data_IF_408503210421
#
_entry.id   IF_408503210421
#
_cell.length_a   1.000
_cell.length_b   1.000
_cell.length_c   1.000
_cell.angle_alpha   90.00
_cell.angle_beta   90.00
_cell.angle_gamma   90.00
#
_symmetry.space_group_name_H-M   'P 1'
#
loop_
_entity.id
_entity.type
_entity.pdbx_description
1 polymer ?
#
# COMPACT_ATOMS: atom_id res chain seq x y z
N UNK A 1 9.39 -23.79 6.21
CA UNK A 1 8.84 -22.27 5.49
C UNK A 1 10.46 -21.25 6.12
N UNK A 2 10.61 -20.41 5.09
CA UNK A 2 11.67 -19.09 5.24
C UNK A 2 11.10 -17.89 5.16
N UNK A 3 10.78 -17.27 5.62
CA UNK A 3 10.00 -16.08 5.67
C UNK A 3 10.85 -15.03 6.04
N UNK A 4 11.26 -13.85 4.77
CA UNK A 4 11.90 -12.85 5.27
C UNK A 4 10.93 -11.56 5.15
N UNK A 5 10.39 -10.63 6.22
CA UNK A 5 9.84 -9.62 6.23
C UNK A 5 10.36 -7.93 5.82
N UNK A 6 9.90 -7.48 5.75
CA UNK A 6 10.36 -6.02 5.11
C UNK A 6 11.34 -5.28 5.90
N UNK A 7 12.00 -4.66 5.50
CA UNK A 7 13.12 -3.77 6.16
C UNK A 7 12.88 -2.77 7.24
N UNK A 8 11.89 -1.93 6.89
CA UNK A 8 10.56 -1.20 7.12
C UNK A 8 9.97 -1.87 8.69
N UNK A 9 9.02 -2.72 8.63
CA UNK A 9 8.09 -3.51 9.66
C UNK A 9 8.55 -4.72 10.16
N UNK A 10 9.61 -4.97 10.54
CA UNK A 10 10.35 -6.63 10.97
C UNK A 10 9.38 -6.93 12.31
N UNK A 11 9.02 -6.17 12.87
CA UNK A 11 9.18 -6.00 14.71
C UNK A 11 8.08 -7.06 14.69
N UNK A 12 6.73 -7.14 13.93
CA UNK A 12 5.05 -8.58 14.16
C UNK A 12 5.80 -9.30 13.43
N UNK A 13 7.06 -9.72 12.73
CA UNK A 13 7.53 -10.80 12.11
C UNK A 13 8.16 -11.80 13.43
N UNK A 14 8.93 -11.02 14.06
CA UNK A 14 9.71 -11.11 15.46
C UNK A 14 8.32 -12.02 16.17
N UNK A 15 7.61 -11.19 16.62
CA UNK A 15 6.51 -11.67 17.52
C UNK A 15 5.28 -13.10 16.93
N UNK A 16 5.73 -12.91 15.72
CA UNK A 16 4.81 -14.28 15.02
C UNK A 16 5.86 -15.15 15.46
N UNK A 17 7.09 -15.17 15.26
CA UNK A 17 7.78 -16.30 16.03
C UNK A 17 7.62 -17.21 17.29
N UNK A 18 7.65 -15.67 18.17
CA UNK A 18 7.72 -16.02 19.11
C UNK A 18 5.93 -17.10 19.66
N UNK A 19 5.15 -16.60 19.11
CA UNK A 19 3.70 -17.28 18.93
C UNK A 19 4.02 -18.35 18.32
N UNK A 20 4.50 -18.49 17.22
CA UNK A 20 5.07 -19.81 16.47
C UNK A 20 5.38 -20.69 18.19
N UNK A 21 6.18 -20.36 18.54
CA UNK A 21 7.16 -21.49 19.57
C UNK A 21 5.90 -21.64 20.71
N UNK A 22 5.11 -20.81 21.14
CA UNK A 22 4.19 -20.83 22.35
C UNK A 22 3.26 -22.10 21.81
N UNK A 23 2.77 -22.15 20.31
CA UNK A 23 2.18 -22.73 19.62
C UNK A 23 2.64 -24.21 19.78
N UNK A 24 3.80 -24.41 19.80
CA UNK A 24 4.30 -26.10 20.00
C UNK A 24 5.23 -26.06 18.49
N UNK A 25 4.88 -25.13 17.59
CA UNK A 25 5.50 -25.34 16.05
C UNK A 25 6.66 -26.22 16.40
N UNK A 26 6.91 -27.19 15.55
CA UNK A 26 8.23 -28.08 15.82
C UNK A 26 9.76 -27.01 14.95
N UNK A 27 10.70 -27.12 15.46
CA UNK A 27 11.77 -26.43 15.17
C UNK A 27 12.22 -26.60 13.68
N UNK A 28 12.87 -25.13 13.21
CA UNK A 28 12.56 -25.38 11.37
C UNK A 28 11.75 -25.16 10.60
N UNK A 29 10.32 -25.95 11.41
CA UNK A 29 9.06 -25.42 10.27
C UNK A 29 8.73 -24.06 9.87
N UNK A 30 9.14 -23.40 10.92
CA UNK A 30 9.08 -21.79 10.62
C UNK A 30 10.70 -20.96 11.13
N UNK A 31 11.00 -20.34 10.16
CA UNK A 31 12.20 -19.54 10.25
C UNK A 31 12.27 -18.12 9.77
N UNK A 32 12.17 -17.14 10.67
CA UNK A 32 11.80 -15.80 10.29
C UNK A 32 13.80 -15.19 10.11
N UNK A 33 13.71 -14.50 9.02
CA UNK A 33 14.99 -14.31 8.57
C UNK A 33 14.88 -12.53 8.40
N UNK A 34 15.99 -12.00 9.35
CA UNK A 34 15.81 -10.60 8.78
C UNK A 34 17.02 -10.04 7.95
N UNK A 35 16.63 -9.07 6.89
CA UNK A 35 18.29 -8.89 6.11
C UNK A 35 17.29 -7.80 5.30
N UNK A 36 18.52 -6.91 4.37
CA UNK A 36 18.41 -5.73 3.06
C UNK A 36 17.74 -7.08 1.61
N UNK A 37 17.65 -6.47 0.70
CA UNK A 37 17.80 -7.23 -0.52
C UNK A 37 18.68 -8.29 -0.60
N UNK A 38 19.65 -8.30 -0.58
CA UNK A 38 20.53 -9.79 0.00
C UNK A 38 20.23 -10.91 0.32
N UNK A 39 19.58 -10.75 1.67
CA UNK A 39 19.15 -12.00 1.93
C UNK A 39 17.69 -12.58 1.23
N UNK A 40 16.96 -11.40 0.34
CA UNK A 40 15.92 -12.12 -0.32
C UNK A 40 16.51 -12.38 -1.77
N UNK A 41 17.44 -11.80 -2.31
CA UNK A 41 18.36 -12.66 -3.39
C UNK A 41 18.82 -14.06 -2.71
N UNK A 42 19.38 -14.20 -1.55
CA UNK A 42 19.97 -15.52 -1.03
C UNK A 42 18.81 -16.14 -1.15
N UNK A 43 17.61 -15.95 -0.81
CA UNK A 43 16.51 -16.66 -0.40
C UNK A 43 16.07 -17.74 -1.67
N UNK A 44 16.13 -16.13 -3.13
CA UNK A 44 15.38 -16.53 -4.12
C UNK A 44 16.36 -17.74 -5.12
N UNK A 45 17.94 -17.47 -4.82
CA UNK A 45 18.48 -18.31 -5.73
C UNK A 45 18.85 -19.71 -4.53
N UNK A 46 18.31 -20.16 -3.76
CA UNK A 46 18.96 -21.30 -2.97
C UNK A 46 18.29 -22.17 -3.27
N UNK A 47 19.33 -23.47 -3.19
CA UNK A 47 19.16 -24.64 -4.25
C UNK A 47 17.73 -25.40 -3.60
N UNK A 48 18.33 -25.72 -2.18
CA UNK A 48 16.78 -26.42 -1.24
C UNK A 48 15.76 -25.67 -1.65
N UNK A 49 15.59 -24.58 -1.46
CA UNK A 49 13.73 -23.85 -1.73
C UNK A 49 12.94 -24.49 -3.00
N UNK A 50 12.04 -24.84 -2.94
CA UNK A 50 11.29 -25.45 -3.88
C UNK A 50 10.13 -24.72 -4.79
N UNK A 51 9.76 -23.52 -3.53
CA UNK A 51 8.60 -23.01 -4.01
C UNK A 51 9.06 -21.42 -3.86
N UNK A 52 9.23 -20.12 -4.04
CA UNK A 52 8.94 -18.87 -3.66
C UNK A 52 7.74 -18.48 -4.21
N UNK A 53 6.90 -17.54 -3.00
CA UNK A 53 6.06 -16.50 -2.67
C UNK A 53 6.61 -15.01 -2.87
N UNK A 54 6.34 -14.28 -3.38
CA UNK A 54 6.81 -12.93 -2.96
C UNK A 54 5.47 -11.93 -2.91
N UNK A 55 5.06 -10.98 -2.27
CA UNK A 55 4.27 -9.89 -2.46
C UNK A 55 5.48 -8.51 -2.19
N UNK A 56 5.24 -7.44 -3.39
CA UNK A 56 5.85 -6.52 -3.20
C UNK A 56 5.88 -5.26 -4.70
N UNK A 57 6.71 -4.75 -5.52
CA UNK A 57 7.07 -4.48 -6.60
C UNK A 57 6.85 -4.88 -7.74
N UNK A 58 6.25 -4.70 -8.67
CA UNK A 58 6.42 -5.50 -10.07
C UNK A 58 7.82 -5.38 -10.92
N UNK A 59 8.79 -5.03 -10.48
CA UNK A 59 10.04 -4.40 -10.62
C UNK A 59 10.65 -5.59 -9.87
N UNK A 60 10.96 -5.86 -8.72
CA UNK A 60 11.00 -6.90 -8.12
C UNK A 60 10.70 -8.92 -8.29
N UNK A 61 8.99 -8.64 -8.55
CA UNK A 61 8.93 -9.69 -9.45
C UNK A 61 9.36 -9.89 -10.76
N UNK A 62 9.65 -9.10 -11.15
CA UNK A 62 10.84 -9.52 -12.24
C UNK A 62 11.57 -10.14 -12.72
N UNK A 63 12.13 -9.76 -11.58
CA UNK A 63 13.99 -9.86 -11.27
C UNK A 63 14.03 -11.06 -10.69
N UNK A 64 13.00 -11.32 -9.65
CA UNK A 64 12.68 -13.01 -9.17
C UNK A 64 12.15 -13.59 -10.52
N UNK A 65 11.36 -13.53 -11.39
CA UNK A 65 11.01 -14.25 -12.01
C UNK A 65 11.82 -14.77 -13.43
N UNK A 66 13.09 -13.88 -13.54
CA UNK A 66 14.18 -13.70 -14.68
C UNK A 66 15.66 -14.67 -13.60
N UNK A 67 15.19 -14.69 -12.34
CA UNK A 67 16.49 -15.53 -11.30
C UNK A 67 15.50 -16.43 -11.32
N UNK A 68 14.29 -17.42 -10.97
CA UNK A 68 13.94 -18.78 -11.05
C UNK A 68 13.54 -19.23 -12.31
N UNK A 69 13.93 -18.53 -13.51
CA UNK A 69 13.61 -19.42 -14.71
C UNK A 69 14.50 -20.71 -15.18
N UNK A 70 13.78 -21.68 -15.62
CA UNK A 70 14.86 -23.47 -15.86
C UNK A 70 15.10 -23.91 -14.34
N UNK A 71 15.25 -23.08 -13.21
CA UNK A 71 15.31 -23.79 -11.90
C UNK A 71 14.35 -24.90 -11.60
N UNK A 72 13.11 -24.75 -11.94
CA UNK A 72 11.80 -25.87 -11.48
C UNK A 72 11.37 -25.44 -10.17
N UNK A 73 11.79 -24.19 -9.72
CA UNK A 73 10.73 -23.64 -8.88
C UNK A 73 9.27 -22.98 -9.26
N UNK A 74 8.60 -23.18 -8.19
CA UNK A 74 6.93 -22.99 -8.20
C UNK A 74 7.57 -21.06 -8.09
N UNK A 75 6.72 -20.83 -8.51
CA UNK A 75 6.42 -18.89 -8.43
C UNK A 75 5.02 -18.25 -8.20
N UNK A 76 4.78 -17.80 -7.10
CA UNK A 76 3.82 -16.85 -7.28
C UNK A 76 4.16 -15.52 -7.00
N UNK A 77 3.43 -14.43 -7.82
CA UNK A 77 3.98 -13.03 -7.45
C UNK A 77 2.70 -12.36 -7.16
N UNK A 78 2.21 -11.60 -6.03
CA UNK A 78 1.40 -10.69 -5.42
C UNK A 78 1.98 -8.86 -6.12
N UNK A 79 1.85 -8.15 -6.81
CA UNK A 79 2.42 -7.30 -7.34
C UNK A 79 1.78 -5.71 -6.97
N UNK A 80 1.84 -4.64 -7.45
CA UNK A 80 1.45 -3.44 -7.10
C UNK A 80 0.20 -3.07 -8.35
N UNK A 81 -0.99 -3.07 -8.43
CA UNK A 81 -2.05 -2.32 -9.07
C UNK A 81 -2.02 -0.91 -9.03
N UNK A 82 -3.33 -0.80 -9.74
CA UNK A 82 -4.20 0.42 -10.52
C UNK A 82 -5.25 0.44 -10.34
N UNK A 83 -5.90 -0.33 -8.94
CA UNK A 83 -7.23 -0.30 -9.60
C UNK A 83 -8.80 0.48 -9.58
N UNK A 84 -9.61 0.31 -10.64
CA UNK A 84 -10.56 1.23 -11.04
C UNK A 84 -11.49 1.23 -10.11
N UNK A 85 -12.43 2.35 -9.43
CA UNK A 85 -13.11 2.43 -8.77
C UNK A 85 -14.69 3.37 -9.37
N UNK A 86 -15.65 2.54 -9.99
CA UNK A 86 -16.29 2.72 -10.83
C UNK A 86 -17.71 2.85 -9.81
N UNK A 87 -18.04 3.99 -10.38
CA UNK A 87 -19.52 4.88 -10.07
C UNK A 87 -20.24 5.05 -10.94
N UNK A 88 -21.60 4.48 -11.48
CA UNK A 88 -22.80 5.12 -12.01
C UNK A 88 -23.58 5.55 -11.34
N UNK A 89 -24.76 6.63 -12.72
CA UNK A 89 -25.81 7.21 -12.02
C UNK A 89 -26.42 7.19 -10.96
N UNK A 90 -26.68 5.58 -10.93
CA UNK A 90 -28.08 4.91 -9.81
C UNK A 90 -27.17 4.35 -8.94
N UNK A 91 -25.89 4.50 -8.53
CA UNK A 91 -25.31 4.35 -7.18
C UNK A 91 -25.67 5.62 -6.61
N UNK A 92 -25.96 4.89 -4.93
CA UNK A 92 -25.92 5.90 -3.65
C UNK A 92 -24.63 6.19 -3.63
N UNK A 93 -24.54 8.03 -4.24
CA UNK A 93 -23.33 8.76 -3.92
C UNK A 93 -23.03 8.31 -2.44
N UNK A 94 -23.76 8.69 -1.35
CA UNK A 94 -23.12 9.22 -0.11
C UNK A 94 -22.38 7.58 0.32
N UNK A 95 -22.82 6.48 -0.03
CA UNK A 95 -22.14 5.09 0.06
C UNK A 95 -20.79 5.18 -0.34
N UNK A 96 -21.13 5.40 -1.94
CA UNK A 96 -20.03 5.34 -3.09
C UNK A 96 -19.00 6.08 -2.34
N UNK A 97 -18.85 7.38 -1.75
CA UNK A 97 -18.11 8.06 -1.07
C UNK A 97 -17.29 7.45 -0.12
N UNK A 98 -18.34 7.19 0.89
CA UNK A 98 -17.58 6.19 2.28
C UNK A 98 -16.58 5.14 1.51
N UNK A 99 -17.03 4.11 0.73
CA UNK A 99 -16.33 3.12 0.07
C UNK A 99 -15.26 3.43 -0.88
N UNK A 100 -15.16 4.54 -1.65
CA UNK A 100 -14.17 5.18 -2.37
C UNK A 100 -13.05 5.79 -1.36
N UNK A 101 -13.56 6.18 0.15
CA UNK A 101 -12.57 6.88 0.92
C UNK A 101 -11.63 5.77 1.62
N UNK A 102 -12.68 4.67 2.06
CA UNK A 102 -11.93 3.17 2.63
C UNK A 102 -11.18 2.52 1.12
N UNK A 103 -11.64 2.85 0.11
CA UNK A 103 -10.83 2.13 -0.65
C UNK A 103 -9.53 2.23 -1.24
N UNK A 104 -9.17 4.15 -1.17
CA UNK A 104 -8.21 4.95 -1.08
C UNK A 104 -7.17 5.11 -0.51
N UNK A 105 -7.82 5.62 0.64
CA UNK A 105 -7.11 6.11 2.29
C UNK A 105 -6.61 5.18 3.24
N UNK A 106 -7.53 4.00 3.13
CA UNK A 106 -7.37 2.96 4.59
C UNK A 106 -5.85 3.04 4.24
N UNK A 107 -5.03 2.76 5.27
CA UNK A 107 -3.48 2.25 5.22
C UNK A 107 -2.85 3.77 4.24
N UNK A 108 -3.07 4.73 4.67
CA UNK A 108 -3.10 5.88 3.91
C UNK A 108 -2.35 5.31 1.97
N UNK A 109 -3.09 4.39 1.44
CA UNK A 109 -3.06 4.31 0.34
C UNK A 109 -2.02 3.21 -0.45
N UNK A 110 -1.14 2.52 1.02
CA UNK A 110 -0.47 1.60 0.99
C UNK A 110 -0.74 0.00 0.62
N UNK A 111 -1.92 -0.11 -0.31
CA UNK A 111 -2.60 -0.84 -0.59
C UNK A 111 -1.96 -1.48 -1.96
N UNK A 112 -2.15 -2.54 -2.57
CA UNK A 112 -1.97 -2.94 -3.27
C UNK A 112 -3.06 -2.89 -5.06
N UNK A 113 -4.34 -3.25 -3.90
CA UNK A 113 -5.80 -3.22 -4.44
C UNK A 113 -6.14 -1.70 -4.75
N UNK A 114 -5.34 -0.90 -3.89
CA UNK A 114 -6.38 0.02 -3.43
C UNK A 114 -7.07 1.41 -5.40
N UNK A 115 -8.09 1.89 -4.56
CA UNK A 115 -9.30 2.15 -5.62
C UNK A 115 -8.89 3.65 -6.51
N UNK A 116 -7.66 3.35 -7.21
CA UNK A 116 -6.45 4.72 -7.28
C UNK A 116 -7.01 4.99 -8.48
N UNK A 117 -7.99 4.93 -9.31
CA UNK A 117 -8.76 5.67 -10.40
C UNK A 117 -10.43 5.52 -9.96
N UNK A 118 -10.51 6.72 -9.43
CA UNK A 118 -11.98 6.85 -10.10
C UNK A 118 -12.58 7.29 -10.92
N UNK A 119 -13.53 6.30 -11.75
CA UNK A 119 -14.63 6.70 -13.11
C UNK A 119 -15.61 6.74 -12.75
N UNK A 120 -16.24 7.96 -13.15
CA UNK A 120 -17.55 8.26 -12.45
C UNK A 120 -18.16 8.82 -14.08
N UNK A 121 -19.88 8.49 -14.28
CA UNK A 121 -20.60 8.64 -15.35
C UNK A 121 -21.03 10.12 -15.05
N UNK A 122 -20.49 10.81 -16.55
CA UNK A 122 -20.70 12.44 -16.39
C UNK A 122 -21.53 12.79 -15.29
N UNK A 123 -22.59 12.74 -15.61
CA UNK A 123 -23.97 13.40 -15.00
C UNK A 123 -23.69 13.15 -13.80
N UNK A 124 -22.74 12.79 -12.62
CA UNK A 124 -23.35 12.85 -11.28
C UNK A 124 -21.83 13.39 -10.50
N UNK A 125 -20.95 13.15 -11.92
CA UNK A 125 -19.48 13.83 -11.92
C UNK A 125 -19.17 14.68 -10.88
N UNK A 126 -19.41 16.18 -10.79
CA UNK A 126 -19.56 17.46 -9.71
C UNK A 126 -19.76 16.93 -8.52
N UNK A 127 -21.37 16.40 -8.80
CA UNK A 127 -21.90 15.76 -7.08
C UNK A 127 -20.99 15.06 -6.32
N UNK A 128 -20.61 14.31 -6.89
CA UNK A 128 -19.57 13.01 -6.37
C UNK A 128 -18.32 14.04 -5.80
N UNK A 129 -17.65 14.11 -6.96
CA UNK A 129 -16.53 15.36 -6.39
C UNK A 129 -16.38 16.34 -5.28
N UNK A 130 -17.70 17.17 -5.42
CA UNK A 130 -18.23 17.35 -4.11
C UNK A 130 -18.25 17.11 -2.77
N UNK A 131 -18.84 16.09 -2.67
CA UNK A 131 -19.08 14.91 -1.60
C UNK A 131 -17.40 14.53 -1.34
N UNK A 132 -16.62 13.82 -2.08
CA UNK A 132 -15.45 13.11 -1.89
C UNK A 132 -14.48 14.16 -1.28
N UNK A 133 -14.48 15.80 -1.32
CA UNK A 133 -13.65 17.39 -0.76
C UNK A 133 -14.14 16.94 0.30
N UNK A 134 -15.76 17.37 0.26
CA UNK A 134 -16.25 17.23 2.13
C UNK A 134 -15.74 16.33 2.58
N UNK A 135 -16.00 14.86 2.20
CA UNK A 135 -15.39 13.73 3.31
C UNK A 135 -13.97 13.51 3.51
N UNK A 136 -13.29 14.14 2.68
CA UNK A 136 -11.65 14.54 2.83
C UNK A 136 -11.57 15.12 3.79
N UNK A 137 -11.59 16.36 3.64
CA UNK A 137 -11.72 17.53 4.45
C UNK A 137 -12.08 17.39 6.07
N UNK A 138 -12.80 16.31 6.50
CA UNK A 138 -12.94 15.54 7.74
C UNK A 138 -12.01 14.62 8.11
N UNK A 139 -11.09 14.33 6.75
CA UNK A 139 -9.87 12.89 7.52
C UNK A 139 -8.84 13.59 8.48
N UNK A 140 -8.51 12.92 9.81
CA UNK A 140 -7.75 13.43 10.83
C UNK A 140 -6.54 12.81 10.27
N UNK A 141 -5.34 13.20 10.07
CA UNK A 141 -4.16 13.15 9.72
C UNK A 141 -3.39 13.08 11.39
N UNK A 142 -2.82 12.35 11.85
CA UNK A 142 -2.20 12.10 12.86
C UNK A 142 -1.55 10.96 13.28
N UNK A 143 -1.39 11.00 14.67
CA UNK A 143 -0.32 9.93 15.30
C UNK A 143 -1.04 7.96 14.96
N UNK A 144 -0.67 6.94 15.05
CA UNK A 144 -1.46 5.99 14.80
C UNK A 144 -1.62 5.43 16.31
N UNK A 145 -1.18 5.89 17.36
CA UNK A 145 -1.46 5.68 18.39
C UNK A 145 -2.25 6.35 18.73
N UNK A 146 -2.96 7.51 18.48
CA UNK A 146 -4.13 8.20 18.95
C UNK A 146 -5.44 7.61 17.98
N UNK A 147 -6.40 7.15 19.07
CA UNK A 147 -7.56 5.99 18.10
C UNK A 147 -8.86 6.99 17.48
N UNK A 148 -8.28 8.36 17.42
CA UNK A 148 -8.91 9.36 16.30
C UNK A 148 -8.90 9.55 15.16
N UNK A 149 -7.08 8.84 14.90
CA UNK A 149 -6.48 9.01 13.47
C UNK A 149 -7.10 8.52 12.54
N UNK A 150 -7.67 8.87 11.66
CA UNK A 150 -8.22 8.28 10.13
C UNK A 150 -6.98 7.82 9.37
N UNK A 151 -5.82 8.75 9.18
CA UNK A 151 -4.90 8.56 8.46
C UNK A 151 -3.41 8.81 9.41
N UNK A 152 -2.89 7.70 9.36
CA UNK A 152 -1.12 7.87 10.13
C UNK A 152 -0.21 8.38 8.58
N UNK A 153 1.19 8.03 9.39
CA UNK A 153 2.48 8.45 8.65
C UNK A 153 2.41 7.37 7.54
N UNK A 154 3.32 7.99 6.26
CA UNK A 154 3.92 7.11 5.29
C UNK A 154 4.62 6.24 6.00
N UNK A 155 5.25 4.90 5.50
CA UNK A 155 5.95 3.60 6.18
C UNK A 155 7.90 4.60 6.12
N UNK A 156 7.90 5.18 5.31
CA UNK A 156 9.59 5.66 5.32
C UNK A 156 9.53 7.00 4.65
N UNK A 157 10.94 7.85 4.96
CA UNK A 157 10.92 8.95 3.84
C UNK A 157 10.99 8.55 2.30
N UNK A 158 11.33 7.69 2.17
CA UNK A 158 11.44 7.65 0.54
C UNK A 158 10.26 7.02 0.10
N UNK A 159 9.15 6.57 0.48
CA UNK A 159 8.08 6.65 0.11
C UNK A 159 7.14 7.83 0.08
N UNK A 160 7.14 8.94 1.24
CA UNK A 160 7.21 9.82 1.08
C UNK A 160 7.43 10.98 0.05
N UNK A 161 8.66 11.16 -0.33
CA UNK A 161 9.06 12.14 -1.38
C UNK A 161 8.79 11.10 -2.54
N UNK A 162 8.39 9.56 -2.86
CA UNK A 162 7.96 9.25 -4.22
C UNK A 162 6.49 9.05 -4.39
N UNK A 163 5.68 9.71 -3.20
CA UNK A 163 4.01 10.10 -3.00
C UNK A 163 4.04 11.64 -3.82
N UNK A 164 4.81 12.42 -3.06
CA UNK A 164 4.47 13.81 -3.41
C UNK A 164 5.36 14.01 -4.92
N UNK A 165 6.42 13.14 -5.48
CA UNK A 165 6.83 13.52 -6.60
C UNK A 165 5.61 12.89 -7.50
N UNK A 166 5.00 12.22 -7.30
CA UNK A 166 3.60 11.40 -8.27
C UNK A 166 2.84 12.35 -8.14
N UNK A 167 2.23 13.28 -7.21
CA UNK A 167 1.32 14.70 -7.31
C UNK A 167 1.72 15.46 -7.82
N UNK A 168 3.24 15.99 -7.65
CA UNK A 168 3.75 17.26 -8.56
C UNK A 168 4.25 16.83 -9.80
N UNK A 169 4.01 15.40 -10.45
CA UNK A 169 4.20 15.53 -11.87
C UNK A 169 3.12 15.29 -12.18
N UNK A 170 1.53 15.03 -11.46
CA UNK A 170 0.24 15.25 -11.94
C UNK A 170 -0.08 16.40 -12.35
N UNK A 171 0.22 17.23 -11.41
CA UNK A 171 0.08 18.93 -11.82
C UNK A 171 1.01 19.57 -13.16
N UNK A 172 2.39 18.97 -12.82
CA UNK A 172 2.79 19.77 -14.20
C UNK A 172 1.87 18.97 -15.38
N UNK A 173 1.47 17.78 -15.53
CA UNK A 173 0.94 17.27 -16.97
C UNK A 173 -0.66 17.82 -16.76
N UNK A 174 -1.00 18.64 -16.19
CA UNK A 174 -2.44 19.11 -16.22
C UNK A 174 -3.50 18.86 -14.77
N UNK A 175 -2.74 17.80 -14.21
CA UNK A 175 -4.04 17.57 -12.89
C UNK A 175 -4.42 18.49 -12.07
N UNK A 176 -5.42 19.32 -12.04
CA UNK A 176 -5.94 19.88 -10.45
C UNK A 176 -5.60 18.96 -9.03
N UNK A 177 -4.39 19.01 -8.71
CA UNK A 177 -4.71 18.33 -7.52
C UNK A 177 -5.11 19.37 -5.68
N UNK A 178 -6.19 18.44 -5.51
CA UNK A 178 -7.10 18.72 -4.67
C UNK A 178 -6.41 18.79 -2.93
N UNK A 179 -6.32 19.45 -2.33
CA UNK A 179 -5.92 18.60 -0.79
C UNK A 179 -7.00 19.89 0.16
N UNK A 180 -7.23 18.61 1.45
CA UNK A 180 -8.24 19.86 2.12
C UNK A 180 -6.76 20.71 3.46
N UNK A 181 -7.03 21.90 3.75
CA UNK A 181 -6.98 23.01 4.72
C UNK A 181 -6.76 22.26 6.07
N UNK A 182 -6.08 21.63 5.96
CA UNK A 182 -5.51 21.21 7.19
C UNK A 182 -3.98 21.33 7.69
N UNK A 183 -3.51 20.73 9.14
CA UNK A 183 -2.15 20.98 9.10
C UNK A 183 -1.75 19.61 9.28
N UNK A 184 -0.44 19.54 9.33
CA UNK A 184 0.41 18.29 9.13
C UNK A 184 0.95 18.16 10.77
N UNK A 185 1.57 17.56 11.17
CA UNK A 185 2.08 16.62 12.59
C UNK A 185 3.76 17.52 12.04
N UNK A 186 4.14 17.92 12.70
CA UNK A 186 5.75 18.61 12.61
C UNK A 186 6.63 17.75 12.75
N UNK A 187 6.40 16.27 12.68
CA UNK A 187 7.54 15.22 12.68
C UNK A 187 6.89 13.70 12.17
N UNK A 188 7.42 13.26 11.81
CA UNK A 188 6.87 11.71 10.94
C UNK A 188 6.77 12.13 9.56
N UNK A 189 6.72 10.93 8.78
CA UNK A 189 6.40 10.94 7.45
C UNK A 189 5.05 11.14 6.48
N UNK A 190 4.26 12.52 7.07
CA UNK A 190 3.00 12.80 6.90
C UNK A 190 2.62 13.28 5.10
N UNK A 191 1.67 12.84 4.60
CA UNK A 191 1.23 13.38 3.50
C UNK A 191 -0.38 13.60 3.18
N UNK A 192 -0.84 14.95 3.38
CA UNK A 192 -2.82 15.31 3.25
C UNK A 192 -2.71 14.37 1.91
N UNK A 193 -4.14 13.78 2.57
CA UNK A 193 -4.75 13.20 1.18
C UNK A 193 -5.43 13.96 -0.12
N UNK A 194 -4.97 13.51 -0.90
CA UNK A 194 -5.34 13.90 -2.89
C UNK A 194 -6.54 13.44 -3.39
N UNK A 195 -6.62 14.30 -3.83
CA UNK A 195 -7.49 14.44 -5.37
C UNK A 195 -6.98 14.87 -6.11
N UNK A 196 -6.87 14.30 -7.30
CA UNK A 196 -6.31 14.88 -8.57
C UNK A 196 -7.61 14.76 -9.71
N UNK A 197 -7.87 15.85 -10.19
CA UNK A 197 -9.14 16.01 -11.57
C UNK A 197 -8.55 16.52 -12.38
N UNK A 198 -8.92 16.55 -13.91
CA UNK A 198 -8.12 16.79 -14.89
C UNK A 198 -8.72 16.19 -15.88
#
# INVERSE_FOLDING_TARGET
VVLKPAEFTPLTAILFAEICERAGVPKGVVNIVQGGPEAGVAIVNHPGVQKIAFTGSSEVGKIIRKATAGSGKKLSLELGGKSAFIVFEDADLDSAVEGLVDGIWFNQGQVCCAGSRLLVQEGIADALIAKVKTRMSRLRVGSPLDKNTDIGPLVDLTQLERVKGLVAEGARQGAVCWQPDAGLPSSGYYHLPTLATG
#
